data_IF_881825803377
#
_entry.id   IF_881825803377
#
_cell.length_a   1.000
_cell.length_b   1.000
_cell.length_c   1.000
_cell.angle_alpha   90.00
_cell.angle_beta   90.00
_cell.angle_gamma   90.00
#
_symmetry.space_group_name_H-M   'P 1'
#
loop_
_entity.id
_entity.type
_entity.pdbx_description
1 polymer ?
#
# COMPACT_ATOMS: atom_id res chain seq x y z
N UNK A 1 0.82 5.98 24.14
CA UNK A 1 2.17 4.91 23.97
C UNK A 1 3.14 5.67 22.92
N UNK A 2 3.93 5.68 22.85
CA UNK A 2 4.58 6.04 21.57
C UNK A 2 4.51 5.13 20.71
N UNK A 3 3.86 5.02 19.63
CA UNK A 3 3.69 4.06 18.96
C UNK A 3 4.79 4.19 18.21
N UNK A 4 5.75 2.70 18.01
CA UNK A 4 6.58 2.16 17.26
C UNK A 4 6.08 2.74 15.80
N UNK A 5 7.26 3.14 15.43
CA UNK A 5 6.32 3.78 13.47
C UNK A 5 7.25 2.02 13.20
N UNK A 6 5.84 1.70 12.25
CA UNK A 6 6.58 0.61 11.72
C UNK A 6 7.15 0.13 10.53
N UNK A 7 7.64 1.84 10.33
CA UNK A 7 8.74 1.80 9.32
C UNK A 7 10.39 1.77 9.69
N UNK A 8 11.04 0.64 9.46
CA UNK A 8 12.16 0.74 10.39
C UNK A 8 13.30 2.02 9.86
N UNK A 9 12.78 2.33 8.66
CA UNK A 9 14.10 3.51 8.32
C UNK A 9 13.14 5.23 9.23
N UNK A 10 12.09 5.02 9.47
CA UNK A 10 11.27 5.69 10.18
C UNK A 10 10.38 6.73 9.03
N UNK A 11 10.38 6.22 7.91
CA UNK A 11 9.42 6.65 6.59
C UNK A 11 8.89 5.65 5.55
N UNK A 12 7.96 5.79 5.08
CA UNK A 12 7.48 5.46 3.78
C UNK A 12 7.59 5.71 2.08
N UNK A 13 7.46 4.75 1.66
CA UNK A 13 7.23 5.36 -0.14
C UNK A 13 6.20 4.95 -0.28
N UNK A 14 5.26 5.26 -1.52
CA UNK A 14 4.35 4.72 -2.09
C UNK A 14 4.96 3.58 -3.11
N UNK A 15 5.21 2.84 -3.46
CA UNK A 15 5.68 2.08 -5.25
C UNK A 15 4.73 1.52 -5.63
N UNK A 16 3.15 1.52 -5.80
CA UNK A 16 2.08 0.77 -6.73
C UNK A 16 0.59 1.54 -6.22
N UNK A 17 0.27 1.97 -7.40
CA UNK A 17 -1.16 2.50 -7.15
C UNK A 17 -1.81 1.30 -8.02
N UNK A 18 -2.83 0.70 -6.84
CA UNK A 18 -4.15 -0.31 -7.64
C UNK A 18 -5.26 -0.18 -8.47
N UNK A 19 -6.04 -0.02 -8.96
CA UNK A 19 -7.04 0.23 -9.34
C UNK A 19 -8.39 -0.50 -8.61
N UNK A 20 -8.35 -0.79 -7.80
CA UNK A 20 -8.95 -1.72 -6.68
C UNK A 20 -9.00 -0.89 -5.56
N UNK A 21 -10.33 -0.93 -4.86
CA UNK A 21 -11.00 -0.13 -3.79
C UNK A 21 -10.46 -1.21 -2.73
N UNK A 22 -10.92 -0.92 -1.37
CA UNK A 22 -10.94 -1.58 -0.05
C UNK A 22 -11.35 -3.14 -0.26
N UNK A 23 -12.68 -2.72 -0.27
CA UNK A 23 -13.49 -3.78 -0.86
C UNK A 23 -13.37 -5.00 -1.81
N UNK A 24 -12.66 -4.71 -2.92
CA UNK A 24 -12.47 -5.28 -3.61
C UNK A 24 -11.28 -6.21 -3.39
N UNK A 25 -9.77 -5.30 -2.73
CA UNK A 25 -8.91 -5.84 -2.08
C UNK A 25 -8.91 -7.13 -1.04
N UNK A 26 -9.76 -6.39 0.28
CA UNK A 26 -10.71 -7.27 1.29
C UNK A 26 -10.86 -8.47 0.78
N UNK A 27 -11.58 -8.75 0.04
CA UNK A 27 -12.10 -10.03 -0.76
C UNK A 27 -11.08 -10.91 -1.39
N UNK A 28 -9.93 -10.12 -2.21
CA UNK A 28 -9.61 -10.71 -3.03
C UNK A 28 -8.46 -11.19 -2.10
N UNK A 29 -7.61 -10.52 -1.15
CA UNK A 29 -6.37 -10.77 -0.34
C UNK A 29 -6.53 -10.55 1.54
N UNK A 30 -8.34 -10.87 1.50
CA UNK A 30 -8.26 -11.03 2.71
C UNK A 30 -8.23 -10.05 3.44
N UNK A 31 -7.98 -9.24 3.05
CA UNK A 31 -7.56 -7.88 3.92
C UNK A 31 -8.48 -7.19 4.86
N UNK A 32 -7.87 -6.22 5.76
CA UNK A 32 -8.91 -5.84 7.07
C UNK A 32 -8.81 -4.22 6.92
N UNK A 33 -9.28 -3.56 5.89
CA UNK A 33 -9.37 -2.27 6.46
C UNK A 33 -10.25 -1.77 7.43
N UNK A 34 -9.78 -0.69 7.77
CA UNK A 34 -10.04 0.17 8.85
C UNK A 34 -10.32 1.75 8.23
N UNK A 35 -11.52 2.39 8.53
CA UNK A 35 -11.78 4.06 8.29
C UNK A 35 -10.97 4.38 9.26
N UNK A 36 -10.38 5.48 8.92
CA UNK A 36 -10.46 6.74 9.43
C UNK A 36 -9.89 8.37 8.91
N UNK A 37 -10.06 8.96 9.12
CA UNK A 37 -9.43 10.35 8.96
C UNK A 37 -8.46 11.11 9.35
N UNK A 38 -7.32 11.81 8.41
CA UNK A 38 -6.18 12.24 8.49
C UNK A 38 -6.70 13.96 8.00
N UNK A 39 -5.63 14.92 7.76
CA UNK A 39 -5.84 15.96 7.46
C UNK A 39 -5.94 16.11 5.68
N UNK A 40 -6.10 14.65 5.12
CA UNK A 40 -6.35 15.07 3.62
C UNK A 40 -7.62 14.68 3.42
N UNK A 41 -8.08 13.72 4.12
CA UNK A 41 -9.33 13.35 3.83
C UNK A 41 -9.94 11.85 4.42
N UNK A 42 -11.23 11.64 4.64
CA UNK A 42 -11.50 9.99 5.05
C UNK A 42 -11.03 9.57 4.14
N UNK A 43 -10.05 8.48 4.97
CA UNK A 43 -9.57 6.95 4.33
C UNK A 43 -9.98 5.47 4.76
N UNK A 44 -9.57 4.92 3.60
CA UNK A 44 -9.53 3.65 4.48
C UNK A 44 -8.07 2.91 4.42
N UNK A 45 -7.51 2.61 5.75
CA UNK A 45 -6.16 1.31 5.64
C UNK A 45 -6.03 0.28 6.49
N UNK A 46 -5.02 -0.43 5.62
CA UNK A 46 -4.11 -1.54 6.59
C UNK A 46 -3.25 -1.71 6.61
N UNK A 47 -2.74 -2.60 7.49
CA UNK A 47 -1.12 -2.92 7.34
C UNK A 47 -1.10 -4.22 6.94
N UNK A 48 -0.12 -4.89 6.43
CA UNK A 48 0.01 -6.40 6.61
C UNK A 48 1.74 -6.20 6.18
N UNK A 49 1.99 -7.74 6.91
CA UNK A 49 3.32 -7.70 6.98
C UNK A 49 3.76 -9.14 5.54
N UNK A 50 4.80 -9.11 4.27
CA UNK A 50 5.14 -9.40 3.92
C UNK A 50 6.38 -10.10 4.15
N UNK A 51 7.20 -11.33 3.90
CA UNK A 51 8.34 -11.71 4.02
C UNK A 51 9.33 -11.39 3.50
N UNK A 52 9.45 -10.71 2.36
CA UNK A 52 10.45 -10.39 1.61
C UNK A 52 10.73 -9.04 1.66
N UNK A 53 9.22 -8.07 1.69
CA UNK A 53 9.33 -6.72 2.05
C UNK A 53 8.92 -6.30 3.03
N UNK A 54 8.76 -6.71 4.30
CA UNK A 54 7.82 -6.10 5.44
C UNK A 54 7.12 -5.66 5.42
N UNK A 55 6.57 -4.76 6.45
CA UNK A 55 5.48 -3.68 6.49
C UNK A 55 5.22 -3.74 5.69
N UNK A 56 3.81 -3.42 5.18
CA UNK A 56 2.94 -2.90 3.77
C UNK A 56 2.01 -1.87 4.56
N UNK A 57 1.53 -1.15 3.93
CA UNK A 57 0.25 0.07 4.39
C UNK A 57 -0.48 -0.07 2.36
N UNK A 58 -1.48 -0.45 2.94
CA UNK A 58 -2.46 -0.18 1.68
C UNK A 58 -3.00 0.82 2.34
N UNK A 59 -3.66 2.12 1.19
CA UNK A 59 -4.02 3.16 2.07
C UNK A 59 -4.75 4.25 0.47
N UNK A 60 -6.27 3.97 0.95
CA UNK A 60 -7.32 4.70 -0.17
C UNK A 60 -7.92 5.79 0.74
N UNK A 61 -8.02 6.57 0.02
CA UNK A 61 -8.62 8.13 -0.07
C UNK A 61 -9.95 8.06 -0.56
N UNK A 62 -11.34 8.35 0.00
CA UNK A 62 -12.30 8.47 -0.23
C UNK A 62 -12.54 9.73 -1.74
N UNK A 63 -12.00 10.62 -1.31
CA UNK A 63 -12.24 11.97 -2.51
C UNK A 63 -10.89 12.05 -3.48
N UNK A 64 -10.27 11.62 -3.16
CA UNK A 64 -8.77 10.72 -3.88
C UNK A 64 -9.02 11.59 -5.63
N UNK A 65 -8.73 12.11 -6.20
CA UNK A 65 -9.25 12.54 -7.77
C UNK A 65 -8.17 11.53 -8.93
N UNK A 66 -7.36 10.48 -8.02
CA UNK A 66 -6.20 9.48 -8.62
C UNK A 66 -7.10 7.98 -7.71
N UNK A 67 -8.22 8.00 -7.86
CA UNK A 67 -9.13 7.02 -7.39
C UNK A 67 -8.21 5.68 -7.32
N UNK A 68 -7.94 4.52 -6.63
CA UNK A 68 -7.19 3.84 -6.22
C UNK A 68 -6.62 3.70 -4.93
N UNK A 69 -6.11 1.98 -4.43
CA UNK A 69 -5.73 2.14 -3.53
C UNK A 69 -4.03 2.01 -2.97
N UNK A 70 -3.06 2.92 -2.83
CA UNK A 70 -1.70 3.45 -3.24
C UNK A 70 -1.18 2.15 -1.89
N UNK A 71 -0.02 1.19 -2.39
CA UNK A 71 0.97 0.76 -1.59
C UNK A 71 2.30 1.31 -1.07
N UNK A 72 2.30 1.36 0.27
CA UNK A 72 3.19 1.76 0.57
C UNK A 72 4.49 0.83 1.27
N UNK A 73 5.54 0.83 1.57
CA UNK A 73 6.44 -0.15 2.16
C UNK A 73 7.67 1.16 2.85
N UNK A 74 8.67 0.41 3.33
CA UNK A 74 9.62 1.02 4.24
C UNK A 74 10.37 1.90 3.01
N UNK A 75 10.93 3.21 3.23
CA UNK A 75 11.80 4.02 1.89
C UNK A 75 13.18 3.45 2.11
N UNK A 76 13.67 2.42 2.93
CA UNK A 76 14.95 1.85 2.51
C UNK A 76 15.15 0.53 1.48
N UNK A 77 14.06 0.02 1.75
CA UNK A 77 13.31 -1.15 0.87
C UNK A 77 13.57 -0.69 -0.70
N UNK A 78 14.49 -1.95 -1.77
CA UNK A 78 14.68 -1.14 -2.92
C UNK A 78 13.33 -1.34 -3.71
N UNK A 79 13.20 0.02 -4.90
CA UNK A 79 11.51 -0.03 -5.31
C UNK A 79 11.18 -0.97 -6.10
N UNK A 80 12.56 -1.50 -6.71
CA UNK A 80 11.79 -2.37 -8.15
C UNK A 80 11.36 -3.79 -7.07
N UNK A 81 12.40 -4.30 -6.81
CA UNK A 81 12.25 -5.29 -6.12
C UNK A 81 11.36 -5.18 -4.98
N UNK A 82 10.65 -4.26 -4.45
CA UNK A 82 9.22 -4.43 -3.67
C UNK A 82 8.31 -4.45 -4.59
N UNK A 83 7.78 -3.55 -5.77
CA UNK A 83 6.98 -3.47 -6.78
C UNK A 83 6.90 -5.45 -7.21
N UNK A 84 8.14 -6.11 -7.65
CA UNK A 84 8.29 -7.42 -8.15
C UNK A 84 7.62 -8.79 -6.93
N UNK A 85 8.10 -8.63 -5.74
CA UNK A 85 7.25 -8.93 -4.89
C UNK A 85 6.22 -9.17 -4.20
N UNK A 86 5.71 -7.53 -4.12
CA UNK A 86 3.90 -7.47 -4.15
C UNK A 86 3.39 -7.78 -4.94
N UNK A 87 3.90 -7.97 -6.48
CA UNK A 87 3.27 -8.22 -7.78
C UNK A 87 2.89 -9.64 -7.41
N UNK A 88 4.28 -10.54 -7.04
CA UNK A 88 4.13 -12.09 -7.05
C UNK A 88 3.31 -12.23 -5.89
N UNK A 89 3.80 -11.85 -4.78
CA UNK A 89 3.01 -12.44 -3.57
C UNK A 89 1.75 -12.08 -2.99
N UNK A 90 1.42 -10.95 -3.91
CA UNK A 90 -0.30 -10.77 -3.27
C UNK A 90 -1.00 -11.32 -4.79
N UNK A 91 -0.18 -11.63 -5.76
CA UNK A 91 -1.03 -12.10 -6.83
C UNK A 91 -1.52 -10.58 -7.64
N UNK A 92 -0.77 -9.62 -7.99
CA UNK A 92 -1.50 -8.50 -8.19
C UNK A 92 -1.24 -8.31 -9.58
N UNK A 93 -1.92 -8.32 -10.72
CA UNK A 93 -1.47 -8.33 -12.39
C UNK A 93 -1.41 -6.64 -12.82
N UNK A 94 -0.85 -7.01 -13.65
CA UNK A 94 -0.33 -5.65 -14.37
C UNK A 94 -1.52 -4.55 -14.73
N UNK A 95 -2.44 -5.55 -15.11
CA UNK A 95 -4.35 -5.00 -15.50
C UNK A 95 -4.71 -4.33 -13.97
N UNK A 96 -4.63 -4.50 -13.27
CA UNK A 96 -5.15 -4.32 -11.83
C UNK A 96 -3.76 -3.17 -11.29
N UNK A 97 -2.82 -2.50 -11.94
CA UNK A 97 -1.65 -1.41 -11.51
C UNK A 97 -2.08 -0.11 -12.09
N UNK A 98 -2.42 1.09 -11.81
CA UNK A 98 -2.69 2.11 -12.53
C UNK A 98 -0.81 3.28 -12.70
N UNK A 99 -0.56 3.03 -11.50
CA UNK A 99 1.09 3.41 -12.08
C UNK A 99 1.96 2.57 -10.96
N UNK A 100 3.53 2.25 -11.15
CA UNK A 100 4.57 2.20 -10.24
C UNK A 100 5.21 3.37 -10.29
N UNK A 101 6.05 3.27 -9.21
CA UNK A 101 6.99 4.47 -8.81
C UNK A 101 8.24 4.17 -9.68
N UNK A 102 8.69 4.62 -10.56
CA UNK A 102 9.58 5.15 -10.96
C UNK A 102 10.86 5.23 -10.18
N UNK A 103 12.08 4.76 -10.13
CA UNK A 103 13.08 5.37 -9.62
C UNK A 103 13.79 6.42 -10.21
N UNK A 104 13.70 7.86 -9.47
CA UNK A 104 14.35 8.91 -10.06
C UNK A 104 15.87 8.79 -9.49
#
# INVERSE_FOLDING_TARGET
MSEDNPWPSGESKPVILLSDGPSELSRKHGLHFVRDVDDLDVCHYCYALDQDVGTILFHFYVNSPAKGTAIYVDRSVETVFAINKLMANFSIYPSEVKWVQLDM
#
